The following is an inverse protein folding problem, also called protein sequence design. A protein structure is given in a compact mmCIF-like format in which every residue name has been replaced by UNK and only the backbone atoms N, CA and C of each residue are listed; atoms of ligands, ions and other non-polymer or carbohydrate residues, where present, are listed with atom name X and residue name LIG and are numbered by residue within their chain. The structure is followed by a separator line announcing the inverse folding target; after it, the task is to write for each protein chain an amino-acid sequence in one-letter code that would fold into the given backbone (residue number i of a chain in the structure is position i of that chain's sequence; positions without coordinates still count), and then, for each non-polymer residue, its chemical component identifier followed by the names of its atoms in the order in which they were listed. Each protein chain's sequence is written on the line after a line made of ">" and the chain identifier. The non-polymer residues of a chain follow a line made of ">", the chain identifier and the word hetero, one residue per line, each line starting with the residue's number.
data_IF_452482724199
#
_entry.id   IF_452482724199
#
_cell.length_a   1.000
_cell.length_b   1.000
_cell.length_c   1.000
_cell.angle_alpha   90.00
_cell.angle_beta   90.00
_cell.angle_gamma   90.00
#
_symmetry.space_group_name_H-M   'P 1'
#
loop_
_entity.id
_entity.type
_entity.pdbx_description
1 polymer ?
#
# COMPACT_ATOMS: atom_id res chain seq x y z
N UNK A 1 -24.70 14.30 61.92
CA UNK A 1 -24.85 15.48 60.57
C UNK A 1 -24.51 15.11 59.42
N UNK A 2 -22.86 14.48 59.42
CA UNK A 2 -22.04 15.06 58.12
C UNK A 2 -22.37 14.35 56.75
N UNK A 3 -23.09 13.08 56.93
CA UNK A 3 -23.01 12.07 56.09
C UNK A 3 -24.18 12.40 55.12
N UNK A 4 -25.11 13.69 54.98
CA UNK A 4 -26.29 14.10 53.74
C UNK A 4 -25.64 15.26 53.76
N UNK A 5 -24.17 15.71 53.91
CA UNK A 5 -24.18 17.32 53.19
C UNK A 5 -22.76 16.36 52.29
N UNK A 6 -22.23 15.02 52.06
CA UNK A 6 -21.58 14.99 51.27
C UNK A 6 -22.16 14.10 49.81
N UNK A 7 -23.21 13.35 50.39
CA UNK A 7 -23.66 12.82 49.21
C UNK A 7 -24.36 13.81 48.32
N UNK A 8 -25.19 14.97 48.97
CA UNK A 8 -25.49 16.46 47.99
C UNK A 8 -24.50 17.07 47.13
N UNK A 9 -22.97 17.15 47.67
CA UNK A 9 -22.06 17.24 46.81
C UNK A 9 -21.34 16.50 45.81
N UNK A 10 -21.68 15.58 45.86
CA UNK A 10 -21.27 14.51 44.80
C UNK A 10 -22.44 14.10 43.67
N UNK A 11 -23.67 14.75 44.62
CA UNK A 11 -24.63 14.41 43.27
C UNK A 11 -24.71 15.75 42.87
N UNK A 12 -24.13 16.60 43.38
CA UNK A 12 -24.22 18.35 42.41
C UNK A 12 -23.00 18.11 41.62
N UNK A 13 -21.86 17.67 41.90
CA UNK A 13 -20.95 17.44 40.72
C UNK A 13 -21.25 16.59 40.08
N UNK A 14 -21.74 15.54 39.79
CA UNK A 14 -22.31 14.37 38.67
C UNK A 14 -23.30 15.06 38.61
N UNK A 15 -23.99 16.16 38.43
CA UNK A 15 -25.66 16.94 38.23
C UNK A 15 -24.48 17.85 37.16
N UNK A 16 -23.39 18.20 37.60
CA UNK A 16 -22.66 19.85 36.72
C UNK A 16 -22.10 19.16 35.81
N UNK A 17 -21.00 17.76 35.93
CA UNK A 17 -20.31 16.97 34.97
C UNK A 17 -21.54 16.72 34.04
N UNK A 18 -22.37 16.24 34.11
CA UNK A 18 -23.80 15.37 33.43
C UNK A 18 -24.43 16.80 32.77
N UNK A 19 -24.68 18.20 33.52
CA UNK A 19 -25.24 19.16 32.09
C UNK A 19 -24.29 19.85 31.15
N UNK A 20 -22.95 19.59 31.75
CA UNK A 20 -21.76 19.72 30.76
C UNK A 20 -21.92 18.98 29.43
N UNK A 21 -22.66 17.91 29.98
CA UNK A 21 -22.76 16.57 28.67
C UNK A 21 -23.70 16.37 27.72
N UNK A 22 -24.76 17.31 28.62
CA UNK A 22 -26.17 17.59 27.63
C UNK A 22 -26.23 18.73 26.65
N UNK A 23 -25.24 19.84 26.96
CA UNK A 23 -25.75 21.05 26.01
C UNK A 23 -24.11 20.34 24.52
N UNK A 24 -23.79 19.54 24.23
CA UNK A 24 -23.55 19.19 22.84
C UNK A 24 -23.79 18.49 22.15
N UNK A 25 -24.48 18.75 21.11
CA UNK A 25 -25.30 17.91 20.33
C UNK A 25 -24.45 17.10 20.10
N UNK A 26 -25.31 15.67 19.76
CA UNK A 26 -24.63 14.58 19.16
C UNK A 26 -23.90 14.86 17.89
N UNK A 27 -22.41 15.18 17.42
CA UNK A 27 -21.84 15.36 16.53
C UNK A 27 -21.85 13.64 16.06
N UNK A 28 -22.79 12.85 15.29
CA UNK A 28 -22.25 11.49 14.24
C UNK A 28 -21.12 11.16 14.14
N UNK A 29 -20.24 11.01 14.59
CA UNK A 29 -18.99 10.37 13.96
C UNK A 29 -18.99 9.12 13.60
N UNK A 30 -18.90 8.98 11.89
CA UNK A 30 -19.22 8.32 10.98
C UNK A 30 -18.49 6.82 11.68
N UNK A 31 -19.18 6.23 11.25
CA UNK A 31 -18.39 4.73 11.23
C UNK A 31 -17.30 4.29 10.35
N UNK A 32 -16.05 3.51 11.15
CA UNK A 32 -15.49 2.92 10.48
C UNK A 32 -15.26 1.78 11.27
N UNK A 33 -16.34 0.30 10.82
CA UNK A 33 -16.07 -0.82 10.79
C UNK A 33 -15.34 -1.28 9.83
N UNK A 34 -14.23 -2.35 10.51
CA UNK A 34 -13.29 -2.70 9.20
C UNK A 34 -11.68 -3.55 9.76
N UNK A 35 -12.46 -4.76 10.55
CA UNK A 35 -11.03 -5.53 11.26
C UNK A 35 -11.23 -6.42 9.79
N UNK A 36 -10.31 -5.82 9.25
CA UNK A 36 -9.49 -6.78 8.18
C UNK A 36 -8.55 -5.61 7.21
N UNK A 37 -7.20 -5.96 7.82
CA UNK A 37 -5.79 -5.17 7.57
C UNK A 37 -5.99 -4.60 5.56
N UNK A 38 -6.51 -3.83 5.22
CA UNK A 38 -6.51 -3.96 4.15
C UNK A 38 -5.31 -3.40 3.43
N UNK A 39 -4.25 -4.21 2.71
CA UNK A 39 -2.88 -3.66 2.61
C UNK A 39 -2.86 -2.97 1.49
N UNK A 40 -3.60 -2.10 1.23
CA UNK A 40 -3.47 -0.15 0.79
C UNK A 40 -4.02 0.72 1.56
N UNK A 41 -4.21 0.35 3.31
CA UNK A 41 -4.57 1.01 4.21
C UNK A 41 -3.81 2.37 4.25
N UNK A 42 -4.08 3.29 4.31
CA UNK A 42 -3.16 5.00 4.41
C UNK A 42 -3.27 5.82 3.09
N UNK A 43 -3.76 4.78 2.16
CA UNK A 43 -3.72 5.15 0.73
C UNK A 43 -5.15 5.60 0.34
N UNK A 44 -5.00 7.32 -0.65
CA UNK A 44 -6.00 7.95 -1.22
C UNK A 44 -6.79 7.00 -2.43
N UNK A 45 -7.81 7.27 -2.56
CA UNK A 45 -8.66 6.36 -3.50
C UNK A 45 -8.31 6.56 -4.87
N UNK A 46 -7.20 7.57 -5.39
CA UNK A 46 -6.67 7.34 -6.62
C UNK A 46 -5.19 6.96 -6.38
N UNK A 47 -4.56 6.67 -5.69
CA UNK A 47 -3.18 5.61 -5.31
C UNK A 47 -3.76 4.28 -5.08
N UNK A 48 -4.88 4.06 -4.91
CA UNK A 48 -5.71 2.87 -4.29
C UNK A 48 -5.70 2.15 -6.08
N UNK A 49 -6.63 2.90 -6.59
CA UNK A 49 -6.71 2.83 -7.99
C UNK A 49 -5.50 2.72 -8.89
N UNK A 50 -4.29 3.23 -8.68
CA UNK A 50 -3.55 3.07 -9.12
C UNK A 50 -2.60 2.23 -9.54
N UNK A 51 -2.11 1.70 -7.84
CA UNK A 51 -1.71 0.76 -7.77
C UNK A 51 -2.62 -0.85 -7.74
N UNK A 52 -3.37 -0.68 -8.00
CA UNK A 52 -4.73 -1.98 -8.62
C UNK A 52 -4.24 -2.00 -9.74
N UNK A 53 -3.93 -1.02 -10.79
CA UNK A 53 -4.21 -1.08 -11.91
C UNK A 53 -2.67 -1.74 -12.06
N UNK A 54 -1.53 -1.29 -11.39
CA UNK A 54 -0.09 -1.60 -11.68
C UNK A 54 0.01 -3.41 -11.03
N UNK A 55 -0.18 -3.60 -9.90
CA UNK A 55 -0.92 -5.22 -9.76
C UNK A 55 -1.13 -5.84 -10.64
N UNK A 56 -2.89 -5.75 -11.35
CA UNK A 56 -3.10 -6.42 -11.96
C UNK A 56 -2.21 -6.56 -13.53
N UNK A 57 -1.76 -5.33 -13.97
CA UNK A 57 -0.98 -5.51 -15.30
C UNK A 57 0.80 -6.25 -14.79
N UNK A 58 1.12 -6.12 -13.66
CA UNK A 58 2.35 -7.17 -13.28
C UNK A 58 2.00 -8.76 -13.32
N UNK A 59 0.53 -8.99 -12.84
CA UNK A 59 -0.06 -10.29 -12.67
C UNK A 59 -0.55 -11.18 -14.50
N UNK A 60 -0.74 -10.05 -14.83
CA UNK A 60 -1.44 -10.50 -16.18
C UNK A 60 0.02 -10.78 -17.01
N UNK A 61 1.00 -9.88 -17.12
CA UNK A 61 2.69 -10.33 -17.69
C UNK A 61 2.81 -11.49 -17.15
N UNK A 62 3.19 -11.62 -16.20
CA UNK A 62 3.73 -13.08 -15.47
C UNK A 62 2.63 -14.26 -16.44
N UNK A 63 1.49 -13.93 -16.32
CA UNK A 63 0.10 -15.17 -16.60
C UNK A 63 0.51 -15.71 -17.68
N UNK A 64 1.01 -14.61 -18.98
CA UNK A 64 0.85 -14.68 -20.18
C UNK A 64 2.86 -15.51 -20.13
N UNK A 65 3.65 -14.66 -19.50
CA UNK A 65 4.79 -15.59 -19.65
C UNK A 65 5.10 -16.89 -19.24
N UNK A 66 4.03 -17.12 -17.80
CA UNK A 66 4.22 -18.84 -17.40
C UNK A 66 2.88 -19.63 -18.70
N UNK A 67 2.10 -18.97 -19.17
CA UNK A 67 1.49 -19.87 -20.29
C UNK A 67 2.46 -20.22 -21.26
N UNK A 68 3.38 -19.01 -21.85
CA UNK A 68 4.42 -19.39 -23.07
C UNK A 68 5.57 -20.22 -22.81
N UNK A 69 5.72 -20.07 -21.36
CA UNK A 69 6.64 -21.19 -21.00
C UNK A 69 6.01 -22.75 -20.98
N UNK A 70 4.74 -22.38 -20.71
CA UNK A 70 4.16 -24.15 -20.35
C UNK A 70 4.15 -24.62 -21.64
N UNK A 71 3.54 -23.85 -22.72
CA UNK A 71 3.58 -24.65 -24.12
C UNK A 71 4.86 -24.99 -24.58
N UNK A 72 6.05 -24.34 -24.47
CA UNK A 72 7.58 -24.43 -24.50
C UNK A 72 7.81 -25.66 -23.62
N UNK A 73 7.35 -25.47 -22.53
CA UNK A 73 7.52 -27.17 -22.05
C UNK A 73 7.08 -28.04 -22.28
N UNK A 74 5.72 -28.06 -22.38
CA UNK A 74 5.08 -29.21 -22.79
C UNK A 74 5.25 -29.52 -24.26
N UNK A 75 6.07 -28.86 -25.07
CA UNK A 75 6.75 -29.38 -26.29
C UNK A 75 7.97 -30.09 -26.28
N UNK A 76 8.65 -29.86 -25.14
CA UNK A 76 10.18 -30.35 -25.04
C UNK A 76 9.76 -31.78 -24.04
N UNK A 77 8.48 -31.68 -23.07
CA UNK A 77 7.88 -33.08 -22.53
C UNK A 77 7.30 -33.96 -23.64
N UNK A 78 6.73 -33.30 -24.83
CA UNK A 78 6.01 -34.34 -25.72
C UNK A 78 7.43 -34.73 -26.98
N UNK A 79 8.38 -33.93 -27.27
CA UNK A 79 9.42 -34.37 -27.64
C UNK A 79 9.96 -35.96 -27.06
N UNK A 80 10.27 -35.87 -25.63
CA UNK A 80 10.67 -36.95 -25.34
C UNK A 80 9.99 -37.80 -25.38
N UNK A 81 8.96 -38.42 -25.53
CA UNK A 81 7.64 -38.94 -25.72
C UNK A 81 7.39 -39.39 -27.24
N UNK A 82 8.67 -39.08 -27.81
CA UNK A 82 7.91 -39.22 -29.10
C UNK A 82 7.09 -38.56 -30.33
N UNK A 83 6.39 -37.37 -29.49
CA UNK A 83 5.29 -36.89 -30.42
C UNK A 83 6.15 -35.84 -31.22
N UNK A 84 5.78 -35.77 -32.44
CA UNK A 84 6.22 -34.35 -33.63
C UNK A 84 6.68 -33.06 -33.04
N UNK A 85 7.45 -32.06 -33.61
CA UNK A 85 7.78 -31.25 -32.86
C UNK A 85 6.71 -30.18 -33.50
N UNK A 86 6.07 -29.23 -32.54
CA UNK A 86 5.18 -27.71 -33.12
C UNK A 86 6.38 -27.59 -34.21
N UNK A 87 5.54 -27.22 -35.33
CA UNK A 87 5.54 -26.68 -36.31
C UNK A 87 6.09 -25.05 -36.15
N UNK A 88 7.32 -25.08 -36.59
CA UNK A 88 7.71 -23.57 -36.82
C UNK A 88 6.77 -22.44 -36.65
N UNK A 89 5.50 -22.63 -37.68
CA UNK A 89 4.77 -21.55 -37.77
C UNK A 89 3.97 -21.34 -36.71
N UNK A 90 3.58 -22.26 -35.91
CA UNK A 90 2.63 -23.03 -35.01
C UNK A 90 3.53 -22.25 -33.61
N UNK A 91 4.83 -22.16 -33.18
CA UNK A 91 5.69 -21.55 -32.76
C UNK A 91 6.05 -19.78 -32.58
N UNK A 92 6.04 -20.10 -33.64
CA UNK A 92 6.38 -18.22 -33.77
C UNK A 92 4.65 -17.38 -33.76
N UNK A 93 3.33 -18.30 -33.77
CA UNK A 93 2.26 -17.81 -33.88
C UNK A 93 1.78 -17.69 -32.13
N UNK A 94 2.11 -18.52 -31.16
CA UNK A 94 2.39 -18.18 -29.67
C UNK A 94 3.37 -17.54 -29.05
N UNK A 95 4.63 -17.43 -30.04
CA UNK A 95 5.46 -16.00 -29.20
C UNK A 95 4.99 -14.96 -29.66
N UNK A 96 4.03 -14.85 -31.14
CA UNK A 96 3.98 -13.54 -31.35
C UNK A 96 2.36 -12.85 -30.72
N UNK A 97 1.71 -14.13 -30.01
CA UNK A 97 0.48 -13.95 -29.28
C UNK A 97 0.68 -13.59 -27.71
N UNK A 98 2.00 -14.23 -27.53
CA UNK A 98 2.73 -13.84 -26.62
C UNK A 98 3.13 -12.34 -26.03
N UNK A 99 3.59 -12.17 -27.23
CA UNK A 99 4.14 -10.47 -27.20
C UNK A 99 2.96 -9.81 -27.30
N UNK A 100 1.71 -9.72 -28.32
CA UNK A 100 1.16 -9.20 -28.44
C UNK A 100 0.20 -8.63 -26.69
N UNK A 101 0.22 -9.92 -26.22
CA UNK A 101 -0.36 -9.14 -24.70
C UNK A 101 0.58 -8.46 -23.88
N UNK A 102 1.74 -8.75 -23.83
CA UNK A 102 2.54 -8.04 -23.10
C UNK A 102 2.59 -6.12 -23.76
N UNK A 103 2.79 -6.09 -25.04
CA UNK A 103 2.56 -4.91 -25.80
C UNK A 103 1.52 -3.78 -25.09
N UNK A 104 0.30 -4.79 -25.08
CA UNK A 104 -1.13 -4.48 -24.63
C UNK A 104 -1.10 -3.69 -23.55
N UNK A 105 0.16 -4.79 -22.23
CA UNK A 105 -0.24 -3.58 -20.93
C UNK A 105 0.48 -2.63 -20.86
N UNK A 106 1.86 -2.26 -21.65
CA UNK A 106 2.69 -1.06 -21.81
C UNK A 106 2.14 -0.10 -21.32
N UNK A 107 0.91 0.70 -21.60
CA UNK A 107 0.05 1.90 -21.60
C UNK A 107 -0.28 1.82 -20.14
N UNK A 108 -0.18 0.72 -19.35
CA UNK A 108 -0.61 0.82 -18.05
C UNK A 108 0.26 1.16 -17.18
N UNK A 109 1.53 1.09 -17.20
CA UNK A 109 2.89 1.36 -16.45
C UNK A 109 3.25 2.91 -17.32
N UNK A 110 2.86 3.46 -18.28
CA UNK A 110 3.19 4.81 -18.67
C UNK A 110 2.08 5.95 -18.23
N UNK A 111 1.28 5.29 -17.82
CA UNK A 111 0.05 6.06 -17.08
C UNK A 111 1.42 6.67 -15.76
N UNK A 112 1.06 8.15 -16.52
CA UNK A 112 1.67 9.28 -15.26
C UNK A 112 1.11 8.95 -13.69
N UNK A 113 2.10 8.60 -12.68
CA UNK A 113 2.35 8.30 -11.26
C UNK A 113 1.38 9.85 -10.54
N UNK A 114 0.85 9.33 -9.50
CA UNK A 114 0.32 10.52 -8.66
C UNK A 114 1.79 10.84 -8.03
N UNK A 115 1.22 12.03 -7.59
CA UNK A 115 2.50 12.88 -6.82
C UNK A 115 3.63 12.28 -5.93
N UNK A 116 3.33 11.31 -4.68
CA UNK A 116 3.80 10.54 -4.24
C UNK A 116 4.63 9.38 -4.86
N UNK A 117 4.11 9.33 -5.75
CA UNK A 117 4.76 7.94 -6.38
C UNK A 117 5.52 8.35 -8.13
N UNK A 118 6.08 9.54 -7.76
CA UNK A 118 6.85 9.97 -8.90
C UNK A 118 8.20 9.68 -9.48
N UNK A 119 9.00 8.99 -8.60
CA UNK A 119 9.80 8.41 -8.52
C UNK A 119 9.71 7.13 -9.46
N UNK A 120 8.80 6.51 -9.55
CA UNK A 120 8.18 5.29 -10.12
C UNK A 120 8.53 5.13 -11.76
N UNK A 121 8.07 6.63 -12.08
CA UNK A 121 8.45 6.98 -13.44
C UNK A 121 9.66 5.67 -14.31
N UNK A 122 10.25 6.28 -14.00
CA UNK A 122 12.01 5.51 -14.18
C UNK A 122 11.39 4.11 -14.54
N UNK A 123 11.46 4.07 -13.52
CA UNK A 123 11.35 2.18 -13.27
C UNK A 123 10.10 1.53 -14.26
N UNK A 124 8.91 2.27 -14.10
CA UNK A 124 7.64 1.75 -14.86
C UNK A 124 7.92 1.84 -16.37
N UNK A 125 8.97 3.03 -16.82
CA UNK A 125 9.25 3.09 -18.15
C UNK A 125 10.11 2.24 -19.24
N UNK A 126 10.58 1.36 -18.04
CA UNK A 126 11.70 0.49 -18.18
C UNK A 126 11.06 -1.10 -18.28
N UNK A 127 10.09 -1.05 -16.95
CA UNK A 127 8.84 -2.08 -17.30
C UNK A 127 8.56 -2.43 -18.53
N UNK A 128 7.76 -0.62 -19.46
CA UNK A 128 6.88 -0.83 -20.52
C UNK A 128 7.90 -0.93 -22.02
N UNK A 129 8.99 -0.47 -21.88
CA UNK A 129 9.92 -0.48 -22.84
C UNK A 129 10.06 -2.28 -22.87
N UNK A 130 10.74 -3.11 -21.72
CA UNK A 130 10.70 -4.58 -21.94
C UNK A 130 9.57 -5.36 -22.60
N UNK A 131 8.77 -4.77 -21.90
CA UNK A 131 7.11 -5.30 -22.59
C UNK A 131 6.86 -5.14 -23.90
N UNK A 132 7.44 -4.03 -24.92
CA UNK A 132 6.91 -4.04 -25.99
C UNK A 132 8.09 -4.78 -26.88
N UNK A 133 9.35 -4.34 -26.23
CA UNK A 133 9.91 -5.15 -27.13
C UNK A 133 10.73 -7.00 -26.64
N UNK A 134 9.54 -7.21 -25.96
CA UNK A 134 9.85 -8.62 -25.80
C UNK A 134 9.62 -9.44 -26.81
N UNK A 135 10.58 -10.69 -27.42
CA UNK A 135 10.39 -11.38 -28.34
C UNK A 135 10.50 -10.90 -29.50
N UNK A 136 10.49 -10.01 -29.66
CA UNK A 136 11.25 -9.39 -30.72
C UNK A 136 12.83 -10.52 -31.77
N UNK A 137 13.57 -10.41 -30.82
CA UNK A 137 14.30 -11.02 -31.61
C UNK A 137 14.65 -12.51 -31.61
N UNK A 138 13.72 -12.77 -30.80
CA UNK A 138 13.02 -14.69 -31.05
C UNK A 138 11.79 -14.57 -32.32
N UNK A 139 11.32 -13.79 -32.56
CA UNK A 139 10.71 -14.03 -33.70
C UNK A 139 10.97 -13.80 -35.22
N UNK A 140 12.55 -12.96 -35.00
CA UNK A 140 13.64 -13.05 -36.06
C UNK A 140 14.62 -14.22 -35.90
N UNK A 141 14.83 -14.71 -35.45
CA UNK A 141 15.14 -16.18 -35.56
C UNK A 141 14.34 -17.42 -35.98
N UNK A 142 12.93 -17.07 -35.78
CA UNK A 142 12.10 -18.25 -36.19
C UNK A 142 11.76 -17.64 -37.66
N UNK A 143 11.71 -16.68 -38.38
CA UNK A 143 11.55 -16.15 -39.48
C UNK A 143 12.54 -16.43 -40.07
N UNK A 144 13.75 -16.04 -39.89
CA UNK A 144 14.96 -16.43 -40.66
C UNK A 144 14.99 -17.26 -40.84
N UNK A 145 14.78 -18.48 -40.21
CA UNK A 145 15.20 -19.96 -40.30
C UNK A 145 13.72 -20.68 -40.84
N UNK A 146 13.04 -20.15 -40.79
CA UNK A 146 11.91 -20.69 -41.22
C UNK A 146 12.07 -20.54 -43.20
N UNK A 147 12.40 -19.34 -43.03
CA UNK A 147 12.88 -18.73 -44.90
C UNK A 147 13.63 -20.21 -45.39
N UNK A 148 14.82 -20.05 -44.63
CA UNK A 148 15.87 -21.16 -44.87
C UNK A 148 16.06 -22.69 -45.09
N UNK A 149 14.72 -23.15 -44.08
CA UNK A 149 14.01 -24.16 -44.17
C UNK A 149 13.38 -24.48 -45.51
N UNK A 150 12.82 -23.53 -46.31
CA UNK A 150 12.04 -23.86 -47.25
C UNK A 150 12.96 -23.45 -48.10
N UNK A 151 14.35 -22.56 -48.29
CA UNK A 151 15.37 -22.89 -49.67
C UNK A 151 15.59 -24.21 -49.21
N UNK A 152 16.51 -24.78 -48.40
CA UNK A 152 16.90 -26.43 -48.23
C UNK A 152 15.74 -27.20 -48.65
N UNK A 153 14.78 -27.48 -48.59
CA UNK A 153 13.51 -28.04 -49.17
C UNK A 153 13.80 -28.29 -50.68
N UNK A 154 13.74 -26.50 -51.03
CA UNK A 154 13.90 -26.13 -52.49
C UNK A 154 14.85 -26.90 -53.09
N UNK A 155 16.12 -26.56 -52.34
CA UNK A 155 17.64 -27.37 -52.94
C UNK A 155 17.67 -28.33 -52.72
N UNK A 156 17.37 -29.10 -52.35
CA UNK A 156 16.90 -30.81 -51.84
C UNK A 156 15.82 -31.51 -52.89
N UNK A 157 15.20 -30.75 -52.98
CA UNK A 157 14.47 -31.10 -53.95
C UNK A 157 15.37 -30.95 -55.71
N UNK A 158 15.44 -30.04 -55.35
CA UNK A 158 15.99 -29.46 -56.88
C UNK A 158 17.61 -30.51 -56.88
N UNK A 159 17.93 -30.64 -55.86
CA UNK A 159 19.36 -31.53 -55.92
C UNK A 159 19.03 -32.99 -56.73
N UNK A 160 18.07 -33.57 -55.83
CA UNK A 160 17.54 -34.89 -56.21
C UNK A 160 16.85 -35.13 -57.53
N UNK A 161 16.42 -33.78 -58.31
CA UNK A 161 16.02 -33.95 -59.16
C UNK A 161 16.95 -34.09 -60.73
N UNK A 162 17.96 -33.55 -59.90
CA UNK A 162 19.38 -33.03 -60.29
C UNK A 162 20.31 -34.02 -60.99
N UNK A 163 20.05 -35.24 -59.70
CA UNK A 163 21.22 -36.27 -59.41
C UNK A 163 22.27 -35.61 -59.02
N UNK A 164 22.42 -34.42 -58.10
CA UNK A 164 23.39 -34.10 -57.55
C UNK A 164 23.08 -34.54 -55.78
N UNK A 165 24.22 -35.72 -55.18
CA UNK A 165 23.84 -35.42 -53.70
C UNK A 165 23.94 -34.26 -52.82
N UNK A 166 23.14 -33.85 -52.17
CA UNK A 166 23.32 -33.06 -51.25
C UNK A 166 24.72 -33.06 -49.96
N UNK A 167 25.18 -32.00 -50.20
CA UNK A 167 26.18 -31.25 -49.25
C UNK A 167 25.95 -32.02 -48.01
N UNK A 168 26.71 -32.23 -47.13
CA UNK A 168 26.73 -32.55 -45.77
C UNK A 168 26.29 -31.68 -45.03
N UNK A 169 25.35 -30.90 -44.28
CA UNK A 169 25.49 -29.27 -43.74
C UNK A 169 25.91 -29.71 -42.37
N UNK A 170 26.57 -28.94 -41.74
CA UNK A 170 27.45 -28.62 -40.22
C UNK A 170 26.22 -29.38 -39.56
N UNK A 171 26.23 -30.01 -38.34
CA UNK A 171 25.42 -30.48 -37.07
C UNK A 171 25.25 -29.16 -36.42
N UNK A 172 24.21 -28.20 -36.84
CA UNK A 172 23.42 -27.23 -36.23
C UNK A 172 22.04 -27.76 -34.96
N UNK A 173 22.47 -27.44 -34.05
CA UNK A 173 21.16 -27.65 -32.70
C UNK A 173 19.73 -27.47 -33.49
N UNK A 174 18.94 -27.97 -33.29
CA UNK A 174 17.82 -28.20 -33.89
C UNK A 174 17.22 -26.98 -33.67
N UNK A 175 16.73 -26.44 -34.58
CA UNK A 175 15.84 -24.70 -34.59
C UNK A 175 14.72 -24.65 -33.28
N UNK A 176 14.39 -25.85 -32.93
CA UNK A 176 13.57 -25.49 -31.50
C UNK A 176 14.31 -25.58 -30.56
N UNK A 177 15.85 -26.26 -30.70
CA UNK A 177 16.45 -25.58 -29.05
C UNK A 177 17.24 -24.63 -29.15
N UNK A 178 16.98 -23.87 -30.59
CA UNK A 178 17.49 -22.63 -30.21
C UNK A 178 16.46 -21.14 -30.07
N UNK A 179 15.41 -21.69 -30.89
CA UNK A 179 14.40 -20.71 -30.38
C UNK A 179 14.18 -21.03 -28.53
N UNK A 180 14.15 -22.27 -28.05
CA UNK A 180 13.33 -22.24 -26.70
C UNK A 180 14.30 -21.45 -25.79
N UNK A 181 15.99 -21.78 -26.03
CA UNK A 181 16.89 -21.00 -25.78
C UNK A 181 16.94 -19.22 -25.07
N UNK A 182 16.79 -18.65 -26.58
CA UNK A 182 16.16 -17.93 -26.91
C UNK A 182 14.81 -16.89 -26.26
N UNK A 183 14.05 -17.73 -25.95
CA UNK A 183 12.61 -17.54 -25.56
C UNK A 183 13.17 -17.92 -23.90
N UNK A 184 13.46 -18.38 -23.24
CA UNK A 184 13.73 -18.83 -22.05
C UNK A 184 14.43 -17.86 -21.41
N UNK A 185 15.58 -17.16 -22.13
CA UNK A 185 16.57 -16.14 -22.10
C UNK A 185 16.04 -14.75 -21.84
N UNK A 186 14.78 -14.61 -22.92
CA UNK A 186 14.31 -13.71 -22.72
C UNK A 186 13.33 -13.71 -21.79
N UNK A 187 12.25 -14.66 -21.21
CA UNK A 187 12.07 -14.72 -20.31
C UNK A 187 11.91 -14.53 -19.01
N UNK A 188 13.71 -14.78 -18.78
CA UNK A 188 14.61 -14.56 -17.71
C UNK A 188 14.59 -13.02 -17.37
N UNK A 189 15.17 -12.22 -18.29
CA UNK A 189 15.10 -10.91 -18.38
C UNK A 189 14.10 -10.08 -17.64
N UNK A 190 12.68 -10.15 -18.56
CA UNK A 190 11.30 -10.04 -18.78
C UNK A 190 11.08 -10.27 -17.15
N UNK A 191 11.32 -11.50 -16.45
CA UNK A 191 10.76 -11.53 -15.36
C UNK A 191 11.50 -10.80 -13.95
N UNK A 192 12.99 -10.60 -14.29
CA UNK A 192 14.04 -9.68 -13.63
C UNK A 192 13.50 -8.55 -13.47
N UNK A 193 12.90 -7.42 -14.89
CA UNK A 193 12.18 -6.26 -14.62
C UNK A 193 10.65 -6.24 -14.06
N UNK A 194 10.85 -7.20 -14.25
CA UNK A 194 8.84 -7.36 -13.61
C UNK A 194 8.90 -7.44 -11.97
N UNK A 195 9.78 -8.27 -11.65
CA UNK A 195 10.41 -8.27 -10.27
C UNK A 195 10.46 -6.82 -9.71
N UNK A 196 11.59 -6.36 -10.11
CA UNK A 196 12.28 -5.26 -9.67
C UNK A 196 11.38 -4.03 -9.72
N UNK A 197 10.08 -3.98 -10.74
CA UNK A 197 8.98 -3.21 -10.65
C UNK A 197 7.86 -3.30 -9.59
N UNK A 198 7.94 -4.71 -9.05
CA UNK A 198 7.28 -4.65 -8.00
C UNK A 198 7.81 -4.22 -6.84
N UNK A 199 9.04 -4.62 -6.26
CA UNK A 199 9.55 -4.17 -5.44
C UNK A 199 9.96 -3.29 -5.28
N UNK A 200 9.87 -1.74 -6.06
CA UNK A 200 9.83 -0.95 -6.27
C UNK A 200 8.69 0.02 -5.82
N UNK A 201 7.44 -0.54 -6.39
CA UNK A 201 6.17 -0.63 -6.05
C UNK A 201 5.77 -0.23 -4.68
N UNK A 202 5.59 -1.59 -4.25
CA UNK A 202 5.83 -2.40 -2.65
C UNK A 202 6.50 -1.27 -1.78
N UNK A 203 7.60 -1.14 -2.15
CA UNK A 203 8.26 -0.45 -1.36
C UNK A 203 8.16 1.25 -1.29
N UNK A 204 7.49 1.69 -2.57
CA UNK A 204 7.10 3.10 -2.20
C UNK A 204 5.38 2.91 -1.39
N UNK A 205 4.74 1.96 -1.33
CA UNK A 205 3.77 1.76 -0.49
C UNK A 205 4.23 1.81 0.59
N UNK A 206 4.98 1.03 1.25
CA UNK A 206 5.49 1.32 2.81
C UNK A 206 5.94 2.39 3.15
N UNK A 207 6.71 3.27 2.22
CA UNK A 207 7.34 4.61 2.66
C UNK A 207 5.72 5.52 2.97
N UNK A 208 5.08 5.08 1.94
CA UNK A 208 3.44 6.20 2.33
C UNK A 208 3.25 5.90 3.62
N UNK A 209 2.34 4.14 3.85
CA UNK A 209 2.20 4.20 4.98
C UNK A 209 2.93 4.75 6.09
N UNK A 210 4.28 4.25 6.24
CA UNK A 210 4.80 4.83 7.41
C UNK A 210 5.27 6.09 7.44
N UNK A 211 5.22 6.99 6.51
CA UNK A 211 5.00 8.50 6.73
C UNK A 211 3.71 9.16 7.48
N UNK A 212 2.61 8.49 6.69
CA UNK A 212 1.10 8.49 6.71
C UNK A 212 1.07 8.25 8.56
N UNK A 213 1.56 7.25 9.18
CA UNK A 213 1.78 6.06 10.41
C UNK A 213 2.38 7.20 11.21
N UNK A 214 3.51 8.04 10.76
CA UNK A 214 4.39 8.64 11.75
C UNK A 214 3.61 10.14 11.96
N UNK A 215 3.15 11.05 10.41
CA UNK A 215 2.09 11.80 11.13
C UNK A 215 1.09 11.87 11.77
N UNK A 216 0.31 10.31 11.76
CA UNK A 216 -0.68 10.10 12.98
C UNK A 216 -0.35 10.23 14.11
N UNK A 217 0.82 9.14 13.85
CA UNK A 217 1.17 9.19 15.47
C UNK A 217 1.57 10.99 16.00
N UNK A 218 2.09 11.64 15.61
CA UNK A 218 2.83 12.83 16.30
C UNK A 218 1.59 13.78 15.72
N UNK A 219 0.73 13.62 15.36
CA UNK A 219 -0.94 13.98 15.53
C UNK A 219 -1.56 13.54 16.94
N UNK A 220 -1.43 12.28 17.13
CA UNK A 220 -2.04 11.88 18.08
C UNK A 220 -1.24 11.86 19.29
N UNK A 221 0.07 12.19 19.31
CA UNK A 221 1.11 12.71 20.20
C UNK A 221 0.77 13.86 20.44
N UNK A 222 0.58 14.97 19.62
CA UNK A 222 0.06 16.60 19.92
C UNK A 222 -1.86 16.65 20.64
N UNK A 223 -2.36 16.06 19.91
CA UNK A 223 -3.58 16.19 20.24
C UNK A 223 -3.69 15.41 21.38
N UNK A 224 -3.43 14.02 21.86
CA UNK A 224 -3.33 13.20 22.97
C UNK A 224 -2.49 13.48 23.83
N UNK A 225 -1.37 14.49 24.21
CA UNK A 225 -0.50 14.66 24.93
C UNK A 225 -1.05 15.99 25.79
N UNK A 226 -2.18 16.99 24.84
CA UNK A 226 -2.39 18.06 25.62
C UNK A 226 -3.68 18.33 25.83
N UNK A 227 -3.69 18.83 27.31
CA UNK A 227 -4.95 19.28 27.91
C UNK A 227 -4.89 21.07 27.64
N UNK A 228 -5.74 20.88 26.18
CA UNK A 228 -5.46 22.58 25.54
C UNK A 228 -5.96 23.20 26.64
N UNK A 229 -6.94 23.10 27.64
CA UNK A 229 -7.58 24.01 28.24
C UNK A 229 -6.72 24.71 29.74
N UNK A 230 -6.36 23.60 29.90
CA UNK A 230 -5.40 23.55 31.22
C UNK A 230 -4.13 24.27 30.97
N UNK A 231 -3.41 23.95 29.45
CA UNK A 231 -2.06 24.73 29.08
C UNK A 231 -2.52 25.91 28.12
N UNK A 232 -3.32 26.28 27.67
CA UNK A 232 -4.17 27.78 28.07
C UNK A 232 -4.22 28.46 29.19
N UNK A 233 -4.91 27.68 29.95
CA UNK A 233 -4.79 28.25 31.70
C UNK A 233 -2.87 28.68 32.23
N UNK A 234 -2.39 27.44 32.22
CA UNK A 234 -1.01 27.79 32.78
C UNK A 234 0.46 27.87 32.03
N UNK A 235 -0.08 28.00 31.00
CA UNK A 235 0.62 28.80 29.90
C UNK A 235 1.90 27.94 29.73
N UNK A 236 1.85 26.93 29.77
CA UNK A 236 3.30 25.70 30.14
C UNK A 236 2.49 24.21 29.52
N UNK A 237 3.04 23.20 28.80
CA UNK A 237 2.51 21.78 28.72
C UNK A 237 3.37 21.22 30.09
N UNK A 238 4.09 21.90 30.97
CA UNK A 238 4.73 21.25 31.65
C UNK A 238 4.82 21.62 33.27
N UNK A 239 3.23 21.72 33.65
CA UNK A 239 2.79 22.11 34.90
C UNK A 239 2.40 20.90 35.65
N UNK A 240 3.02 20.43 36.72
CA UNK A 240 2.31 19.17 38.07
C UNK A 240 1.00 18.95 37.55
N UNK A 241 0.34 19.99 37.10
CA UNK A 241 -1.10 19.70 37.51
C UNK A 241 -1.55 19.40 36.48
N UNK A 242 -1.54 19.66 35.16
CA UNK A 242 -1.21 19.04 33.56
C UNK A 242 -1.09 17.23 34.03
N UNK A 243 -0.20 16.91 34.67
CA UNK A 243 0.66 15.67 34.56
C UNK A 243 -0.42 14.74 35.12
N UNK A 244 -1.13 15.58 36.32
CA UNK A 244 -2.08 14.60 37.19
C UNK A 244 -3.14 14.15 36.28
N UNK A 245 -3.68 15.44 35.46
CA UNK A 245 -4.58 15.40 34.39
C UNK A 245 -4.28 14.10 33.13
N UNK A 246 -3.11 13.87 33.08
CA UNK A 246 -2.50 12.87 31.68
C UNK A 246 -2.52 12.00 32.46
N UNK A 247 -2.51 11.82 33.31
CA UNK A 247 -2.57 9.86 33.93
C UNK A 247 -4.02 10.02 35.05
N UNK A 248 -5.14 10.73 35.18
CA UNK A 248 -6.07 10.69 35.56
C UNK A 248 -6.79 10.21 33.82
N UNK A 249 -6.53 10.83 32.64
CA UNK A 249 -7.53 10.63 31.13
C UNK A 249 -6.89 9.07 30.83
N UNK A 250 -5.11 9.25 30.98
CA UNK A 250 -4.92 7.86 30.85
C UNK A 250 -5.15 6.38 31.21
N UNK A 251 -5.48 6.55 32.79
CA UNK A 251 -5.52 5.19 33.43
C UNK A 251 -7.09 5.13 33.95
N UNK A 252 -7.47 6.21 33.69
CA UNK A 252 -9.11 6.14 34.39
C UNK A 252 -10.12 6.35 33.29
N UNK A 253 -10.02 6.96 32.29
CA UNK A 253 -11.52 7.65 31.06
C UNK A 253 -10.94 6.45 29.97
N UNK A 254 -9.76 6.61 29.76
CA UNK A 254 -9.34 5.27 28.79
C UNK A 254 -9.58 3.69 29.08
N UNK A 255 -9.90 3.43 30.12
CA UNK A 255 -10.31 2.01 30.38
C UNK A 255 -12.03 2.17 29.91
N UNK A 256 -12.27 3.00 29.58
CA UNK A 256 -13.80 2.85 29.64
C UNK A 256 -14.38 3.40 28.30
N UNK A 257 -15.45 2.99 27.68
CA UNK A 257 -16.17 3.31 26.39
C UNK A 257 -16.58 4.58 26.75
N UNK A 258 -17.01 5.39 27.64
CA UNK A 258 -17.70 6.38 28.26
C UNK A 258 -16.59 7.56 28.55
N UNK A 259 -15.52 6.99 28.87
CA UNK A 259 -14.37 7.71 29.13
C UNK A 259 -13.79 8.33 27.94
N UNK A 260 -13.23 7.04 26.87
CA UNK A 260 -12.69 7.15 25.53
C UNK A 260 -14.06 8.57 24.77
N UNK A 261 -15.13 8.37 24.70
CA UNK A 261 -16.50 9.11 24.20
C UNK A 261 -16.00 10.87 24.88
N UNK A 262 -16.06 10.66 26.34
CA UNK A 262 -15.74 12.12 26.57
C UNK A 262 -14.56 12.74 26.30
N UNK A 263 -13.29 12.17 26.09
CA UNK A 263 -11.60 12.77 25.70
C UNK A 263 -11.92 12.99 24.39
N UNK A 264 -12.87 12.01 23.59
CA UNK A 264 -13.04 12.64 22.27
C UNK A 264 -13.70 13.94 22.01
N UNK A 265 -14.42 14.14 22.41
CA UNK A 265 -15.98 15.50 22.30
C UNK A 265 -14.79 16.14 22.93
N UNK A 266 -14.30 16.21 23.90
CA UNK A 266 -12.98 17.20 24.63
C UNK A 266 -11.87 17.77 23.18
N UNK A 267 -11.34 16.83 22.85
CA UNK A 267 -10.69 17.08 21.65
C UNK A 267 -10.78 17.77 20.55
N UNK A 268 -12.61 17.55 20.14
CA UNK A 268 -13.11 17.92 19.13
C UNK A 268 -13.58 19.23 19.29
N UNK A 269 -13.49 19.83 20.64
CA UNK A 269 -13.98 21.49 21.10
C UNK A 269 -12.86 22.55 21.84
N UNK A 270 -12.48 21.63 22.34
CA UNK A 270 -11.07 22.50 23.33
C UNK A 270 -10.58 23.54 22.39
N UNK A 271 -9.75 23.14 21.30
CA UNK A 271 -9.03 23.87 20.66
C UNK A 271 -9.22 25.55 20.79
N UNK A 272 -10.81 25.55 19.63
CA UNK A 272 -10.82 27.32 20.03
C UNK A 272 -11.20 27.65 20.80
N UNK A 273 -11.68 27.18 21.80
CA UNK A 273 -12.07 27.79 23.78
C UNK A 273 -10.47 27.83 23.62
N UNK A 274 -9.55 26.72 24.44
CA UNK A 274 -8.36 27.48 24.24
C UNK A 274 -7.40 28.37 24.04
N UNK A 275 -7.91 28.33 22.32
CA UNK A 275 -7.47 29.80 21.87
C UNK A 275 -8.03 31.18 21.94
N UNK A 276 -9.31 30.95 22.87
CA UNK A 276 -9.76 31.90 23.46
C UNK A 276 -9.19 32.62 24.51
N UNK A 277 -8.70 31.70 25.47
CA UNK A 277 -8.53 31.70 26.71
C UNK A 277 -6.76 32.21 26.82
N UNK A 278 -6.22 31.85 26.02
CA UNK A 278 -4.71 32.10 26.07
C UNK A 278 -4.67 33.66 25.36
N UNK A 279 -5.43 34.30 24.72
CA UNK A 279 -5.36 35.28 24.51
C UNK A 279 -6.26 36.79 25.23
N UNK A 280 -6.32 36.18 26.43
CA UNK A 280 -7.08 37.15 27.66
C UNK A 280 -6.44 36.90 29.11
N UNK A 281 -5.76 37.24 29.84
CA UNK A 281 -4.83 37.24 30.86
C UNK A 281 -5.93 37.23 32.23
N UNK A 282 -6.94 37.75 32.20
CA UNK A 282 -7.75 37.69 33.30
C UNK A 282 -8.54 36.55 32.93
N UNK A 283 -9.06 36.19 31.94
CA UNK A 283 -9.85 34.98 31.82
C UNK A 283 -9.17 33.60 31.50
N UNK A 284 -7.82 33.78 31.27
CA UNK A 284 -6.85 32.41 31.41
C UNK A 284 -6.45 32.44 33.41
N UNK A 285 -6.43 33.55 34.07
CA UNK A 285 -6.55 33.27 35.20
C UNK A 285 -7.95 32.93 36.25
N UNK A 286 -8.81 32.94 35.95
CA UNK A 286 -10.26 32.81 35.96
C UNK A 286 -10.33 31.15 35.86
N UNK A 287 -10.20 30.86 34.84
CA UNK A 287 -10.27 29.42 34.12
C UNK A 287 -8.88 28.66 35.21
N UNK A 288 -7.66 28.64 35.27
CA UNK A 288 -6.05 28.19 36.33
C UNK A 288 -7.22 27.97 37.46
N UNK A 289 -7.36 29.15 38.55
CA UNK A 289 -8.29 29.41 39.48
C UNK A 289 -9.55 28.58 40.10
N UNK A 290 -10.52 28.96 39.31
CA UNK A 290 -12.22 28.56 39.65
C UNK A 290 -12.36 27.46 38.51
N UNK A 291 -11.68 26.69 37.77
CA UNK A 291 -12.00 25.38 37.30
C UNK A 291 -10.60 24.82 36.67
N UNK A 292 -9.78 24.56 36.63
CA UNK A 292 -8.25 23.84 36.41
C UNK A 292 -7.68 23.44 37.94
N UNK A 293 -7.76 24.22 38.57
CA UNK A 293 -7.19 23.59 40.20
C UNK A 293 -7.99 23.26 40.75
N UNK A 294 -9.38 23.27 40.90
CA UNK A 294 -10.15 22.69 41.63
C UNK A 294 -10.09 21.18 41.34
N UNK A 295 -10.37 21.14 39.68
CA UNK A 295 -10.94 19.69 39.52
C UNK A 295 -9.42 18.85 39.40
N UNK A 296 -7.96 19.54 39.62
CA UNK A 296 -6.92 18.87 39.60
C UNK A 296 -6.62 18.61 40.82
N UNK A 297 -7.38 19.08 42.04
CA UNK A 297 -7.13 18.80 43.58
C UNK A 297 -8.26 17.91 43.88
N UNK A 298 -9.67 17.61 43.52
CA UNK A 298 -10.48 16.82 43.33
C UNK A 298 -9.24 15.29 42.64
N UNK A 299 -9.22 15.18 41.32
CA UNK A 299 -8.39 14.19 40.81
C UNK A 299 -7.50 13.52 41.61
N UNK A 300 -6.56 14.59 42.33
CA UNK A 300 -5.20 14.13 43.17
C UNK A 300 -5.87 13.44 44.61
N UNK A 301 -7.06 13.73 44.85
CA UNK A 301 -7.23 13.58 46.29
C UNK A 301 -8.16 12.07 45.79
N UNK A 302 -8.59 11.49 44.76
CA UNK A 302 -8.68 10.67 44.03
C UNK A 302 -7.72 9.67 43.88
N UNK A 303 -6.06 10.09 43.24
CA UNK A 303 -5.16 9.60 43.52
C UNK A 303 -5.01 7.94 44.05
N UNK A 304 -5.28 8.08 45.37
CA UNK A 304 -5.27 6.47 45.94
C UNK A 304 -6.04 5.64 45.44
N UNK A 305 -7.32 5.72 44.94
CA UNK A 305 -8.28 5.00 44.58
C UNK A 305 -7.60 4.12 43.05
N UNK A 306 -6.95 4.54 42.14
CA UNK A 306 -6.87 4.22 40.60
C UNK A 306 -5.14 3.90 40.64
N UNK A 307 -4.11 4.74 40.71
CA UNK A 307 -3.03 4.50 41.28
C UNK A 307 -2.31 3.04 42.17
N UNK A 308 -3.39 2.63 42.79
CA UNK A 308 -3.11 0.89 43.54
C UNK A 308 -3.45 -0.14 42.78
N UNK A 309 -3.85 -0.06 41.52
CA UNK A 309 -4.70 -1.17 40.46
C UNK A 309 -3.40 -1.57 39.38
#
# INVERSE_FOLDING_TARGET
>A
MHAGFLRNRLLFVVLVAATILVVLPPCAVLADDGGGSDPLEGLTKDEKAYVSSLKGSYAAARSAVHELSGELGGAAVGAFLGAAPPDPIELAGTIMACNGKLSGLAPAFRKAPPGSMQSLTSTNEAVAACLEYSFYICADIVYEEGKNLVLDVGRNWLSNALGISPSPSKPRPSLKARVTACVLGEIGTLNGVLDAGEIALNAKITEIQEAQAAGAAILEGLLFDDCFIATAAYGTKSAAEIDVLRDFRDEVLMQSAAGRELVDCYYACSPPVADFIARHDALRTVVREWFVEPIVHLVSLADPLWSAS
#
